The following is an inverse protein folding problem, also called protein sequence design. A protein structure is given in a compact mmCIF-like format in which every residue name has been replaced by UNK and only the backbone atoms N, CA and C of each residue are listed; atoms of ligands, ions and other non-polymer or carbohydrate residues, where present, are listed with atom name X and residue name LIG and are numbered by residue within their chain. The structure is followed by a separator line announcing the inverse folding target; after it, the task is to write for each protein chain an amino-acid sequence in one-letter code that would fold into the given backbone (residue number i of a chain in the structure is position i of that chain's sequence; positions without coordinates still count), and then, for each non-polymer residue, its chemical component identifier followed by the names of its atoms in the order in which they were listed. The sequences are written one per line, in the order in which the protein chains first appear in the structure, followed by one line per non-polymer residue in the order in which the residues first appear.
data_IF_180181654536
#
_entry.id   IF_180181654536
#
_cell.length_a   1.000
_cell.length_b   1.000
_cell.length_c   1.000
_cell.angle_alpha   90.00
_cell.angle_beta   90.00
_cell.angle_gamma   90.00
#
_symmetry.space_group_name_H-M   'P 1'
#
loop_
_entity.id
_entity.type
_entity.pdbx_description
1 polymer ?
#
# COMPACT_ATOMS: atom_id res chain seq x y z
N UNK A 1 -14.88 -10.17 -4.07
CA UNK A 1 -13.83 -9.77 -4.15
C UNK A 1 -12.83 -8.99 -5.83
N UNK A 2 -12.55 -7.81 -5.98
CA UNK A 2 -12.01 -6.99 -6.92
C UNK A 2 -10.31 -6.84 -6.44
N UNK A 3 -9.35 -7.04 -7.44
CA UNK A 3 -8.27 -6.57 -6.98
C UNK A 3 -7.45 -5.93 -8.05
N UNK A 4 -7.45 -5.08 -6.99
CA UNK A 4 -6.34 -3.61 -7.89
C UNK A 4 -5.00 -3.82 -7.51
N UNK A 5 -4.29 -4.30 -8.97
CA UNK A 5 -3.08 -4.00 -8.86
C UNK A 5 -2.25 -3.11 -9.74
N UNK A 6 -0.85 -3.47 -10.17
CA UNK A 6 -0.27 -2.92 -11.15
C UNK A 6 1.30 -3.91 -10.52
N UNK A 7 1.95 -3.49 -12.23
CA UNK A 7 3.50 -4.16 -12.15
C UNK A 7 3.56 -5.12 -12.04
N UNK A 8 4.74 -5.86 -11.95
CA UNK A 8 5.13 -7.41 -12.05
C UNK A 8 3.61 -8.33 -10.63
N UNK A 9 3.50 -7.81 -9.69
CA UNK A 9 2.30 -7.98 -9.38
C UNK A 9 0.82 -8.45 -9.85
N UNK A 10 0.91 -7.16 -10.58
CA UNK A 10 -0.99 -7.57 -11.80
C UNK A 10 -0.51 -8.87 -12.75
N UNK A 11 1.01 -8.69 -13.21
CA UNK A 11 1.44 -9.73 -13.85
C UNK A 11 1.19 -11.13 -13.18
N UNK A 12 1.88 -11.67 -12.13
CA UNK A 12 2.19 -12.77 -11.73
C UNK A 12 0.22 -13.50 -10.66
N UNK A 13 -0.19 -12.50 -10.69
CA UNK A 13 -1.58 -12.67 -10.29
C UNK A 13 -2.49 -13.29 -11.39
N UNK A 14 -2.43 -12.84 -12.18
CA UNK A 14 -2.66 -12.86 -14.17
C UNK A 14 -2.55 -14.31 -14.35
N UNK A 15 -1.13 -14.61 -14.08
CA UNK A 15 -0.26 -15.86 -14.53
C UNK A 15 -0.84 -17.40 -13.45
N UNK A 16 -1.73 -17.08 -12.74
CA UNK A 16 -1.76 -17.41 -11.65
C UNK A 16 -3.58 -17.60 -11.43
N UNK A 17 -4.27 -16.92 -12.78
CA UNK A 17 -6.03 -17.16 -13.14
C UNK A 17 -6.38 -16.03 -12.47
N UNK A 18 -6.19 -15.30 -11.76
CA UNK A 18 -6.69 -14.25 -11.06
C UNK A 18 -7.19 -13.20 -11.69
N UNK A 19 -8.29 -12.40 -11.70
CA UNK A 19 -9.15 -11.68 -12.49
C UNK A 19 -8.18 -10.33 -11.86
N UNK A 20 -7.76 -9.32 -12.57
CA UNK A 20 -6.81 -7.90 -11.68
C UNK A 20 -7.21 -6.57 -12.67
N UNK A 21 -7.59 -5.88 -11.64
CA UNK A 21 -8.59 -4.12 -11.87
C UNK A 21 -6.95 -3.59 -12.22
N UNK A 22 -6.34 -2.98 -13.26
CA UNK A 22 -5.12 -2.07 -13.23
C UNK A 22 -5.34 -0.90 -12.68
N UNK A 23 -3.91 -0.50 -12.04
CA UNK A 23 -4.64 0.97 -11.17
C UNK A 23 -4.32 1.67 -11.82
N UNK A 24 -3.90 1.86 -13.35
CA UNK A 24 -3.90 2.84 -14.33
C UNK A 24 -5.74 2.70 -14.82
N UNK A 25 -6.74 2.00 -15.22
CA UNK A 25 -7.84 1.61 -15.52
C UNK A 25 -8.51 2.60 -14.54
N UNK A 26 -8.63 1.81 -13.18
CA UNK A 26 -9.16 2.62 -11.97
C UNK A 26 -9.07 3.67 -11.63
N UNK A 27 -8.04 4.55 -11.85
CA UNK A 27 -7.65 5.97 -12.25
C UNK A 27 -8.12 7.00 -12.95
N UNK A 28 -8.03 6.37 -14.12
CA UNK A 28 -8.13 6.58 -15.14
C UNK A 28 -7.05 7.73 -15.78
N UNK A 29 -5.34 7.24 -15.06
CA UNK A 29 -4.38 8.19 -15.31
C UNK A 29 -3.63 7.29 -15.70
N UNK A 30 -2.55 7.02 -17.05
CA UNK A 30 -1.43 6.66 -17.34
C UNK A 30 -0.50 6.68 -16.32
N UNK A 31 0.07 5.46 -16.12
CA UNK A 31 2.07 5.32 -15.53
C UNK A 31 3.14 6.50 -16.31
N UNK A 32 3.23 7.29 -15.69
CA UNK A 32 3.95 8.76 -15.85
C UNK A 32 5.36 8.60 -15.08
N UNK A 33 6.40 9.14 -15.89
CA UNK A 33 7.84 9.37 -14.84
C UNK A 33 8.76 7.91 -14.20
N UNK A 34 8.89 7.31 -15.50
CA UNK A 34 9.02 6.13 -15.38
C UNK A 34 8.59 5.48 -13.74
N UNK A 35 6.69 5.33 -13.68
CA UNK A 35 6.21 4.90 -12.67
C UNK A 35 6.43 5.69 -11.23
N UNK A 36 7.44 6.80 -11.10
CA UNK A 36 7.62 7.26 -9.82
C UNK A 36 5.81 7.65 -9.25
N UNK A 37 4.58 7.90 -10.08
CA UNK A 37 3.70 8.57 -9.77
C UNK A 37 2.71 7.93 -9.72
N UNK A 38 2.55 6.22 -9.79
CA UNK A 38 1.57 5.23 -10.51
C UNK A 38 0.32 5.48 -9.53
N UNK A 39 0.59 5.26 -8.16
CA UNK A 39 -0.50 5.22 -6.97
C UNK A 39 -0.41 6.73 -6.28
N UNK A 40 -0.04 7.38 -6.71
CA UNK A 40 -0.57 8.93 -5.87
C UNK A 40 -1.44 9.44 -6.25
N UNK A 41 -2.99 9.27 -6.45
CA UNK A 41 -3.56 9.42 -7.00
C UNK A 41 -4.97 9.96 -5.70
N UNK A 42 -5.57 11.07 -5.55
CA UNK A 42 -7.05 10.85 -5.42
C UNK A 42 -8.14 9.74 -5.06
N UNK A 43 -8.31 8.87 -6.68
CA UNK A 43 -9.14 7.93 -5.90
C UNK A 43 -8.60 6.66 -5.56
N UNK A 44 -7.01 6.50 -5.26
CA UNK A 44 -6.48 5.32 -4.46
C UNK A 44 -6.50 5.86 -2.90
N UNK A 45 -6.15 7.67 -2.96
CA UNK A 45 -5.86 7.78 -1.28
C UNK A 45 -7.38 8.27 -0.85
N UNK A 46 -8.48 8.75 -1.01
CA UNK A 46 -9.89 8.74 -1.17
C UNK A 46 -10.58 7.35 -0.33
N UNK A 47 -10.27 6.38 -1.37
CA UNK A 47 -10.56 4.78 -1.40
C UNK A 47 -9.81 4.45 0.02
N UNK A 48 -9.08 5.23 0.12
CA UNK A 48 -8.00 4.55 1.81
C UNK A 48 -8.48 5.42 2.65
N UNK A 49 -8.74 6.59 2.69
CA UNK A 49 -8.93 7.60 3.36
C UNK A 49 -10.54 8.12 3.99
N UNK A 50 -11.25 7.39 3.28
CA UNK A 50 -12.63 7.83 3.23
C UNK A 50 -13.12 7.22 4.57
N UNK A 51 -13.53 7.99 5.62
CA UNK A 51 -14.65 7.26 6.85
C UNK A 51 -15.77 7.15 6.54
N UNK A 52 -15.85 5.41 6.39
CA UNK A 52 -16.94 5.30 5.69
C UNK A 52 -18.87 5.45 6.53
N UNK A 53 -18.35 5.79 7.92
CA UNK A 53 -19.53 6.19 8.68
C UNK A 53 -19.45 7.84 8.76
N UNK A 54 -18.88 8.59 7.96
CA UNK A 54 -19.02 9.62 7.70
C UNK A 54 -20.63 10.26 6.62
N UNK A 55 -21.31 10.93 6.52
CA UNK A 55 -22.19 11.14 5.48
C UNK A 55 -21.71 11.94 4.44
N UNK A 56 -20.58 12.84 4.62
CA UNK A 56 -20.23 13.65 3.83
C UNK A 56 -18.82 13.00 3.15
N UNK A 57 -17.90 12.17 3.58
CA UNK A 57 -17.33 11.81 3.13
C UNK A 57 -17.80 10.62 2.05
N UNK A 58 -18.60 9.59 2.45
CA UNK A 58 -19.44 8.77 1.67
C UNK A 58 -19.90 9.48 0.32
N UNK A 59 -20.69 10.35 0.62
CA UNK A 59 -21.28 11.86 -0.66
C UNK A 59 -20.00 11.81 -1.24
N UNK A 60 -19.59 12.26 -0.49
CA UNK A 60 -17.93 12.72 -2.16
C UNK A 60 -17.17 11.79 -2.75
N UNK A 61 -17.04 10.22 -2.35
CA UNK A 61 -16.39 9.35 -2.04
C UNK A 61 -17.60 9.05 -3.59
N UNK A 62 -18.62 8.81 -3.60
CA UNK A 62 -19.76 8.63 -4.32
C UNK A 62 -19.39 9.52 -5.45
N UNK A 63 -19.80 10.55 -4.84
CA UNK A 63 -19.98 11.81 -6.54
C UNK A 63 -18.58 11.71 -7.14
N UNK A 64 -17.25 11.51 -6.49
CA UNK A 64 -16.13 11.22 -7.34
C UNK A 64 -15.94 9.93 -7.81
N UNK A 65 -17.22 8.98 -7.55
CA UNK A 65 -16.20 7.67 -8.61
C UNK A 65 -15.34 6.71 -7.67
N UNK A 66 -15.47 7.00 -6.16
CA UNK A 66 -14.15 6.33 -5.37
C UNK A 66 -14.96 5.32 -4.30
N UNK A 67 -14.12 4.02 -5.11
CA UNK A 67 -14.81 2.97 -4.47
C UNK A 67 -13.87 2.64 -3.04
N UNK A 68 -14.44 2.25 -2.25
CA UNK A 68 -13.56 1.98 -0.90
C UNK A 68 -12.41 0.91 -1.04
N UNK A 69 -11.15 0.74 -0.33
CA UNK A 69 -10.66 -0.07 -0.85
C UNK A 69 -10.25 -0.99 0.75
N UNK A 70 -11.21 -2.41 1.19
CA UNK A 70 -10.84 -2.88 2.21
C UNK A 70 -9.70 -3.54 2.90
N UNK A 71 -8.66 -3.57 1.95
CA UNK A 71 -7.79 -4.18 2.05
C UNK A 71 -6.60 -3.56 1.43
N UNK A 72 -5.28 -3.60 2.05
CA UNK A 72 -4.32 -3.47 1.12
C UNK A 72 -2.75 -4.14 1.37
N UNK A 73 -2.20 -4.70 0.97
CA UNK A 73 -1.04 -5.59 0.84
C UNK A 73 -0.07 -5.10 0.12
N UNK A 74 0.90 -4.48 0.63
CA UNK A 74 2.19 -3.54 -0.16
C UNK A 74 3.03 -4.19 1.00
N UNK A 75 4.39 -4.76 0.17
CA UNK A 75 5.33 -4.77 1.17
C UNK A 75 6.59 -3.55 0.50
N UNK A 76 7.82 -3.04 1.23
CA UNK A 76 8.62 -2.17 0.91
C UNK A 76 9.63 -2.99 0.30
N UNK A 77 10.72 -2.86 -0.91
CA UNK A 77 11.46 -3.41 -1.13
C UNK A 77 12.83 -2.51 -0.19
N UNK A 78 13.60 -3.62 0.08
CA UNK A 78 14.40 -3.17 1.64
C UNK A 78 15.51 -1.93 0.65
N UNK A 79 14.82 -0.71 0.98
CA UNK A 79 16.05 0.00 0.81
C UNK A 79 17.58 0.17 0.91
N UNK A 80 17.68 -0.24 2.33
CA UNK A 80 19.10 -0.86 2.91
C UNK A 80 19.42 -2.05 2.31
N UNK A 81 19.10 -2.96 1.68
CA UNK A 81 19.56 -4.13 0.09
C UNK A 81 20.28 -3.25 -0.92
N UNK A 82 19.43 -2.24 -1.11
CA UNK A 82 20.05 -0.98 -2.62
C UNK A 82 21.22 -0.46 -2.36
N UNK A 83 21.07 0.19 -0.47
CA UNK A 83 22.50 0.88 -0.50
C UNK A 83 23.42 0.30 -0.01
N UNK A 84 23.26 -1.06 0.60
CA UNK A 84 24.52 -1.82 0.48
C UNK A 84 25.12 -2.58 -0.15
N UNK A 85 25.31 -2.43 -1.94
CA UNK A 85 25.54 -3.05 -2.58
C UNK A 85 26.86 -2.35 -3.10
N UNK A 86 28.14 -3.14 -3.13
CA UNK A 86 29.17 -2.27 -2.98
C UNK A 86 29.54 -0.80 -4.05
N UNK A 87 28.73 -0.60 -5.43
CA UNK A 87 28.74 -0.04 -5.98
C UNK A 87 27.64 0.94 -6.32
N UNK A 88 26.81 0.96 -4.95
CA UNK A 88 25.16 1.56 -4.88
C UNK A 88 26.19 3.17 -5.27
N UNK A 89 25.77 4.00 -5.98
CA UNK A 89 26.08 5.66 -6.30
C UNK A 89 24.62 6.12 -5.64
N UNK A 90 24.75 7.47 -5.33
CA UNK A 90 23.81 8.43 -4.74
C UNK A 90 22.50 8.50 -5.62
N UNK A 91 22.17 8.90 -6.63
CA UNK A 91 21.59 8.58 -8.52
C UNK A 91 21.07 7.38 -8.11
N UNK A 92 21.75 6.17 -7.99
CA UNK A 92 20.55 5.04 -7.87
C UNK A 92 20.08 4.34 -6.38
N UNK A 93 20.57 5.09 -5.55
CA UNK A 93 19.87 5.29 -4.14
C UNK A 93 18.58 5.91 -4.06
N UNK A 94 18.77 7.55 -4.69
CA UNK A 94 17.43 8.34 -4.69
C UNK A 94 16.45 8.08 -5.83
N UNK A 95 16.65 7.09 -6.92
CA UNK A 95 15.79 6.66 -7.64
C UNK A 95 15.11 5.05 -7.11
N UNK A 96 15.85 4.58 -6.11
CA UNK A 96 15.09 3.16 -5.21
C UNK A 96 14.48 4.15 -4.26
N UNK A 97 14.51 5.19 -3.86
CA UNK A 97 13.06 5.84 -2.47
C UNK A 97 11.89 6.04 -3.59
N UNK A 98 11.35 4.90 -2.41
CA UNK A 98 9.85 4.62 -2.74
C UNK A 98 8.93 5.71 -2.30
N UNK A 99 8.34 6.23 -2.92
CA UNK A 99 7.35 7.22 -2.32
C UNK A 99 5.52 6.93 -2.56
N UNK A 100 5.03 6.21 -2.98
CA UNK A 100 4.29 5.64 -3.09
C UNK A 100 3.36 4.32 -2.36
N UNK A 101 4.65 3.78 -2.07
CA UNK A 101 4.34 2.37 -1.17
C UNK A 101 4.56 3.12 0.43
N UNK A 102 5.11 3.83 1.09
CA UNK A 102 4.93 4.26 2.32
C UNK A 102 3.75 5.34 2.42
N UNK A 103 3.39 6.04 1.17
CA UNK A 103 2.13 6.77 1.50
C UNK A 103 0.89 5.76 1.34
N UNK A 104 0.68 4.77 0.73
CA UNK A 104 -0.29 4.03 1.14
C UNK A 104 -0.65 3.21 1.89
N UNK A 105 0.71 2.86 2.62
CA UNK A 105 0.78 2.26 3.61
C UNK A 105 0.28 3.11 5.35
N UNK A 106 0.65 4.18 4.60
CA UNK A 106 0.45 5.02 5.83
C UNK A 106 -0.98 5.37 6.16
N UNK A 107 -1.42 5.52 4.63
CA UNK A 107 -3.00 6.21 4.47
C UNK A 107 -4.06 4.98 4.86
N UNK A 108 -3.62 3.90 4.25
CA UNK A 108 -4.38 2.77 5.26
C UNK A 108 -4.22 2.30 7.06
N UNK A 109 -2.86 2.05 7.41
CA UNK A 109 -2.67 2.13 8.64
C UNK A 109 -3.71 3.38 9.28
N UNK A 110 -3.79 4.82 8.85
CA UNK A 110 -4.43 6.12 9.54
C UNK A 110 -5.66 5.17 9.63
N UNK A 111 -6.36 4.60 8.68
CA UNK A 111 -7.64 4.09 8.49
C UNK A 111 -7.63 2.96 8.88
N UNK A 112 -6.95 2.51 9.82
CA UNK A 112 -7.29 1.20 10.30
C UNK A 112 -8.63 0.21 10.66
N UNK A 113 -9.46 1.40 11.40
CA UNK A 113 -11.07 0.98 11.60
C UNK A 113 -11.68 0.45 10.31
N UNK A 114 -11.09 0.82 8.87
CA UNK A 114 -12.21 0.22 7.90
C UNK A 114 -11.34 -0.25 6.97
N UNK A 115 -10.21 -0.37 7.17
CA UNK A 115 -9.09 -0.42 6.17
C UNK A 115 -7.83 -1.45 7.01
N UNK A 116 -7.94 -3.01 6.21
CA UNK A 116 -6.87 -3.96 6.91
C UNK A 116 -5.56 -3.82 6.23
N UNK A 117 -4.54 -3.65 6.65
CA UNK A 117 -3.41 -2.83 5.68
C UNK A 117 -2.33 -4.69 6.51
N UNK A 118 -1.74 -5.00 5.78
CA UNK A 118 -0.88 -6.27 5.20
C UNK A 118 1.01 -5.60 4.75
N UNK A 119 1.78 -5.78 5.57
CA UNK A 119 3.06 -5.38 5.52
C UNK A 119 4.20 -6.88 5.11
N UNK A 120 3.65 -7.39 5.73
CA UNK A 120 4.27 -9.14 5.94
C UNK A 120 4.07 -10.28 5.47
N UNK A 121 3.98 -11.11 4.78
CA UNK A 121 3.50 -12.43 4.33
C UNK A 121 2.84 -12.76 5.80
N UNK A 122 4.38 -12.78 6.71
CA UNK A 122 3.70 -13.54 7.91
C UNK A 122 2.47 -13.28 8.76
N UNK A 123 2.01 -12.59 8.55
CA UNK A 123 0.72 -11.93 8.76
C UNK A 123 -0.79 -12.69 7.81
N UNK A 124 0.04 -13.18 6.83
CA UNK A 124 -1.18 -13.78 5.99
C UNK A 124 -1.99 -14.67 6.76
N UNK A 125 -1.30 -16.04 7.11
CA UNK A 125 -2.33 -16.92 7.96
C UNK A 125 -3.25 -16.53 9.25
N UNK A 126 -2.45 -15.57 10.07
CA UNK A 126 -3.25 -15.29 11.26
C UNK A 126 -4.79 -14.56 10.56
N UNK A 127 -4.43 -13.33 9.74
CA UNK A 127 -5.43 -12.66 9.22
C UNK A 127 -6.79 -13.42 8.51
N UNK A 128 -6.50 -14.23 7.71
CA UNK A 128 -7.12 -15.36 6.77
C UNK A 128 -7.57 -16.48 7.07
N UNK A 129 -7.39 -17.18 8.46
CA UNK A 129 -7.99 -17.78 9.59
C UNK A 129 -8.89 -17.01 10.40
N UNK A 130 -8.92 -15.71 10.29
CA UNK A 130 -9.96 -14.52 10.84
C UNK A 130 -10.65 -14.25 10.03
N UNK A 131 -10.37 -13.97 8.66
CA UNK A 131 -11.61 -14.04 7.64
C UNK A 131 -12.19 -15.01 7.35
N UNK A 132 -11.88 -16.13 7.41
CA UNK A 132 -12.80 -17.61 7.88
C UNK A 132 -13.49 -17.82 8.68
N UNK A 133 -13.57 -17.52 10.04
CA UNK A 133 -14.22 -17.48 10.58
C UNK A 133 -15.43 -16.50 11.41
N UNK A 134 -15.19 -15.11 10.41
CA UNK A 134 -15.94 -14.07 10.83
C UNK A 134 -16.91 -13.34 9.36
N UNK A 135 -16.60 -14.62 8.46
CA UNK A 135 -17.57 -14.23 6.70
C UNK A 135 -17.27 -13.15 6.28
N UNK A 136 -15.55 -13.26 6.21
CA UNK A 136 -14.56 -12.75 5.69
C UNK A 136 -14.14 -10.73 5.44
N UNK A 137 -14.44 -10.63 7.06
CA UNK A 137 -14.15 -9.82 8.15
C UNK A 137 -12.66 -9.69 8.86
N UNK A 138 -12.10 -8.59 9.22
CA UNK A 138 -11.15 -8.41 10.37
C UNK A 138 -11.15 -7.50 10.90
N UNK A 139 -11.28 -8.10 12.26
CA UNK A 139 -11.48 -7.28 13.50
C UNK A 139 -11.02 -5.77 13.74
N UNK A 140 -11.33 -4.61 14.70
CA UNK A 140 -10.50 -3.57 14.46
C UNK A 140 -9.29 -3.92 15.40
N UNK A 141 -9.34 -4.71 16.32
CA UNK A 141 -8.26 -4.87 17.10
C UNK A 141 -7.03 -5.75 15.82
N UNK A 142 -7.20 -6.64 15.50
CA UNK A 142 -6.42 -6.95 14.33
C UNK A 142 -5.86 -6.19 13.59
N UNK A 143 -6.27 -5.07 13.19
CA UNK A 143 -6.18 -4.29 12.25
C UNK A 143 -5.53 -3.14 13.02
N UNK A 144 -5.57 -2.80 14.10
CA UNK A 144 -4.69 -1.73 14.78
C UNK A 144 -4.20 -2.37 15.54
N UNK A 145 -3.20 -3.63 15.72
CA UNK A 145 -2.15 -4.55 15.55
C UNK A 145 -1.07 -4.34 14.43
N UNK A 146 -2.09 -4.07 13.41
CA UNK A 146 -1.57 -4.57 11.84
C UNK A 146 -0.89 -3.13 11.24
N UNK A 147 -1.75 -2.00 12.07
CA UNK A 147 -1.21 -1.00 11.55
C UNK A 147 0.15 -0.03 12.60
N UNK A 148 0.25 -0.68 13.55
CA UNK A 148 1.27 -0.52 14.31
C UNK A 148 2.98 -1.22 13.81
N UNK A 149 2.76 -2.48 13.11
CA UNK A 149 3.67 -3.00 11.91
C UNK A 149 4.02 -1.99 10.89
N UNK A 150 2.53 -1.75 9.85
CA UNK A 150 3.07 -0.35 9.16
C UNK A 150 4.25 0.91 9.94
N UNK A 151 3.49 2.01 10.90
CA UNK A 151 4.15 2.61 11.45
C UNK A 151 5.81 2.71 11.74
N UNK A 152 5.93 1.12 12.02
CA UNK A 152 6.89 0.89 12.59
C UNK A 152 7.77 0.41 11.32
N UNK A 153 7.48 -0.07 10.82
CA UNK A 153 8.39 -0.28 9.20
C UNK A 153 8.40 1.03 8.42
N UNK A 154 7.42 1.92 8.43
CA UNK A 154 7.87 3.35 7.52
C UNK A 154 8.59 3.97 8.57
N UNK A 155 9.08 4.07 9.50
CA UNK A 155 9.80 4.77 10.46
C UNK A 155 11.50 4.13 10.29
N UNK A 156 11.48 2.66 10.45
CA UNK A 156 12.71 1.99 9.63
C UNK A 156 13.03 2.56 8.60
N UNK A 157 12.15 2.24 7.34
CA UNK A 157 12.77 2.90 6.26
C UNK A 157 13.14 4.40 5.78
N UNK A 158 12.25 5.22 6.48
CA UNK A 158 12.48 6.58 6.55
C UNK A 158 14.23 6.74 7.19
N UNK A 159 14.24 6.20 8.76
CA UNK A 159 15.66 5.81 9.14
C UNK A 159 16.55 5.67 8.42
N UNK A 160 16.66 4.44 7.67
CA UNK A 160 17.60 3.94 6.40
C UNK A 160 17.78 5.17 5.49
N UNK A 161 17.10 5.84 4.90
CA UNK A 161 17.75 6.51 3.95
C UNK A 161 17.97 8.25 4.85
N UNK A 162 18.05 8.66 5.92
CA UNK A 162 18.42 9.35 6.86
C UNK A 162 20.31 9.19 6.89
N UNK A 163 20.58 7.47 7.99
CA UNK A 163 21.31 6.90 7.86
C UNK A 163 22.33 7.44 6.60
N UNK A 164 21.65 6.67 5.15
CA UNK A 164 22.53 6.94 3.94
C UNK A 164 23.09 8.27 3.48
N UNK A 165 22.23 9.11 3.74
CA UNK A 165 22.71 10.52 2.99
C UNK A 165 23.12 11.63 3.74
N UNK A 166 23.14 11.15 5.24
CA UNK A 166 24.33 11.51 5.86
C UNK A 166 25.71 10.96 6.18
N UNK A 167 25.60 9.92 5.63
CA UNK A 167 27.14 9.37 5.53
C UNK A 167 27.68 9.77 3.95
N UNK A 168 26.95 11.15 2.96
CA UNK A 168 27.08 11.43 1.93
C UNK A 168 27.93 12.80 1.50
#
# INVERSE_FOLDING_TARGET
MEILSTGGTAKTLRENGLKVLDVSEYTGFPEMLDGRVKTLHPKIHGALLGIRDNPEHARKMKEHGIIPIDMVVVNLYPFEATVARPNCTLEEAIENIDIGGPSMLRAAAKNYPYVTVIVDPADYPPVLDEMKKTGGSVSRETNFRLAKKVYALTAKYDAAITQYLAGK
#
